data_IF_001293070731
#
_entry.id   IF_001293070731
#
_cell.length_a   1.000
_cell.length_b   1.000
_cell.length_c   1.000
_cell.angle_alpha   90.00
_cell.angle_beta   90.00
_cell.angle_gamma   90.00
#
_symmetry.space_group_name_H-M   'P 1'
#
loop_
_entity.id
_entity.type
_entity.pdbx_description
1 polymer ?
#
# COMPACT_ATOMS: atom_id res chain seq x y z
N UNK A 1 8.51 -1.76 7.99
CA UNK A 1 9.48 -2.00 6.25
C UNK A 1 10.90 -1.61 6.03
N UNK A 2 11.16 -1.97 5.30
CA UNK A 2 12.68 -1.91 4.31
C UNK A 2 12.42 -1.31 3.47
N UNK A 3 13.24 -0.45 2.77
CA UNK A 3 13.31 -0.56 1.39
C UNK A 3 13.20 -1.02 -0.11
N UNK A 4 13.98 -2.23 0.43
CA UNK A 4 14.38 -3.13 0.01
C UNK A 4 13.12 -3.95 -0.30
N UNK A 5 12.19 -4.03 0.62
CA UNK A 5 11.02 -4.64 0.78
C UNK A 5 9.54 -4.13 -0.23
N UNK A 6 10.11 -3.06 -0.50
CA UNK A 6 8.75 -2.18 -1.12
C UNK A 6 8.77 -2.25 -2.78
N UNK A 7 7.56 -3.27 -3.46
CA UNK A 7 7.26 -3.28 -4.72
C UNK A 7 6.21 -2.29 -5.07
N UNK A 8 6.08 -2.07 -6.19
CA UNK A 8 5.10 -1.35 -6.91
C UNK A 8 3.59 -1.90 -6.68
N UNK A 9 2.99 -1.44 -6.40
CA UNK A 9 1.43 -2.10 -6.69
C UNK A 9 0.91 -2.83 -5.51
N UNK A 10 2.06 -2.92 -3.94
CA UNK A 10 2.03 -3.66 -3.03
C UNK A 10 0.83 -2.77 -2.10
N UNK A 11 -0.06 -3.42 -1.72
CA UNK A 11 -0.90 -3.10 -0.78
C UNK A 11 -0.12 -2.79 0.62
N UNK A 12 -0.38 -1.47 1.44
CA UNK A 12 0.24 -0.93 2.72
C UNK A 12 -0.27 -0.58 3.55
N UNK A 13 0.17 -1.07 5.14
CA UNK A 13 -0.88 -0.03 6.02
C UNK A 13 0.30 1.11 6.39
N UNK A 14 -0.32 2.29 6.65
CA UNK A 14 0.19 3.19 7.47
C UNK A 14 0.44 3.12 9.02
N UNK A 15 1.34 2.72 9.82
CA UNK A 15 1.10 2.75 10.88
C UNK A 15 1.72 3.50 11.99
N UNK A 16 2.23 5.43 11.32
CA UNK A 16 2.58 6.27 12.08
C UNK A 16 2.29 7.28 11.52
N UNK A 17 2.22 8.21 12.26
CA UNK A 17 1.95 9.77 11.76
C UNK A 17 0.28 10.43 11.21
N UNK A 18 0.33 11.14 11.01
CA UNK A 18 -1.32 11.81 11.09
C UNK A 18 -1.99 10.93 10.32
N UNK A 19 -1.62 9.74 8.88
CA UNK A 19 -2.26 8.88 8.14
C UNK A 19 -2.27 7.09 8.47
N UNK A 20 -1.82 7.34 10.49
CA UNK A 20 -2.02 5.94 10.81
C UNK A 20 -3.22 4.95 10.48
N UNK A 21 -3.48 4.02 10.28
CA UNK A 21 -4.34 3.37 10.16
C UNK A 21 -5.31 3.33 8.99
N UNK A 22 -4.72 4.19 7.85
CA UNK A 22 -4.79 3.82 6.56
C UNK A 22 -4.09 3.11 5.83
N UNK A 23 -5.26 2.28 4.79
CA UNK A 23 -4.40 1.49 3.50
C UNK A 23 -4.34 1.88 2.38
N UNK A 24 -3.14 1.67 1.52
CA UNK A 24 -3.31 1.91 0.10
C UNK A 24 -2.48 1.31 -0.66
N UNK A 25 -1.89 1.51 -1.87
CA UNK A 25 -1.21 1.08 -2.77
C UNK A 25 0.22 1.67 -3.24
N UNK A 26 1.00 1.11 -3.33
CA UNK A 26 2.71 1.57 -3.80
C UNK A 26 2.62 2.53 -5.11
N UNK A 27 2.18 3.36 -5.20
CA UNK A 27 2.83 3.75 -6.68
C UNK A 27 3.71 4.13 -7.66
N UNK A 28 5.05 5.00 -7.07
CA UNK A 28 6.12 4.90 -6.80
C UNK A 28 7.35 5.26 -5.24
N UNK A 29 8.83 5.55 -5.83
CA UNK A 29 9.37 5.78 -4.50
C UNK A 29 9.61 6.68 -5.31
N UNK A 30 9.53 7.81 -4.00
CA UNK A 30 10.24 9.62 -4.00
C UNK A 30 11.17 9.97 -3.21
N UNK A 31 12.91 10.32 -3.14
CA UNK A 31 13.03 10.97 -2.15
C UNK A 31 13.29 9.72 -0.86
N UNK A 32 13.41 8.64 -0.72
CA UNK A 32 13.45 7.32 -0.17
C UNK A 32 11.77 7.53 0.40
N UNK A 33 11.23 7.88 0.45
CA UNK A 33 9.43 7.62 0.43
C UNK A 33 8.71 6.77 -0.31
N UNK A 34 7.86 6.22 0.11
CA UNK A 34 6.75 5.43 -0.79
C UNK A 34 5.84 6.19 -0.72
N UNK A 35 5.17 6.56 -2.38
CA UNK A 35 4.45 7.77 -2.45
C UNK A 35 2.87 6.34 -2.48
N UNK A 36 2.23 6.83 -1.95
CA UNK A 36 0.86 6.00 -1.51
C UNK A 36 -0.23 6.06 -2.23
N UNK A 37 -1.18 5.27 -2.88
CA UNK A 37 -2.24 5.82 -3.24
C UNK A 37 -3.22 5.28 -2.40
N UNK A 38 -4.54 6.02 -1.31
CA UNK A 38 -5.39 5.38 -0.68
C UNK A 38 -6.56 5.60 -1.36
N UNK A 39 -6.88 5.85 -2.64
CA UNK A 39 -8.15 6.02 -3.12
C UNK A 39 -9.33 7.03 -2.85
N UNK A 40 -8.16 8.29 -2.41
CA UNK A 40 -8.60 9.44 -2.03
C UNK A 40 -7.89 10.29 -3.17
N UNK A 41 -8.63 11.50 -3.22
CA UNK A 41 -8.17 12.55 -4.26
C UNK A 41 -6.96 13.07 -3.51
N UNK A 42 -5.40 12.33 -2.75
CA UNK A 42 -4.74 12.76 -2.24
C UNK A 42 -4.04 11.57 -2.30
N UNK A 43 -2.16 11.82 -2.79
CA UNK A 43 -1.42 10.75 -3.01
C UNK A 43 -0.34 10.91 -1.42
N UNK A 44 -0.06 10.00 -0.64
CA UNK A 44 0.39 10.30 0.90
C UNK A 44 1.88 9.90 0.88
N UNK A 45 3.01 10.48 1.56
CA UNK A 45 4.76 10.36 0.88
C UNK A 45 4.59 9.80 2.48
N UNK A 46 5.05 8.60 2.95
CA UNK A 46 5.73 7.96 4.22
C UNK A 46 6.98 7.29 3.82
N UNK A 47 7.64 7.30 5.22
CA UNK A 47 9.40 6.38 5.45
C UNK A 47 8.80 4.87 4.94
N UNK A 48 9.48 4.49 4.48
CA UNK A 48 9.07 2.77 4.75
C UNK A 48 8.89 1.84 5.95
N UNK A 49 9.41 2.56 7.06
CA UNK A 49 9.59 2.12 8.03
C UNK A 49 8.30 2.07 8.90
N UNK A 50 7.66 3.16 8.66
CA UNK A 50 6.29 3.92 8.93
C UNK A 50 4.91 2.91 7.93
N UNK A 51 5.65 1.69 7.62
CA UNK A 51 4.71 0.84 6.76
C UNK A 51 4.50 -0.45 6.62
N UNK A 52 3.80 -1.23 6.26
CA UNK A 52 3.30 -3.05 6.77
C UNK A 52 3.01 -3.55 5.37
N UNK A 53 3.13 -4.87 5.26
CA UNK A 53 2.72 -5.25 4.01
C UNK A 53 0.93 -5.39 4.69
N UNK A 54 0.16 -4.69 3.94
CA UNK A 54 -1.46 -5.27 3.85
C UNK A 54 -2.00 -6.11 3.16
N UNK A 55 -2.94 -7.15 4.41
CA UNK A 55 -3.36 -8.24 2.96
C UNK A 55 -3.99 -7.79 1.99
N UNK A 56 -4.13 -8.33 0.76
CA UNK A 56 -4.81 -7.91 -0.52
C UNK A 56 -6.25 -8.11 -0.05
N UNK A 57 -7.19 -7.62 -0.40
CA UNK A 57 -9.04 -7.46 0.09
C UNK A 57 -9.25 -8.75 -0.21
N UNK A 58 -9.67 -9.93 0.26
CA UNK A 58 -10.36 -10.92 -0.12
C UNK A 58 -11.15 -11.42 -1.11
N UNK A 59 -11.31 -11.53 -2.09
CA UNK A 59 -11.46 -11.89 -3.37
C UNK A 59 -12.86 -12.50 -2.95
N UNK A 60 -14.24 -11.51 -3.14
CA UNK A 60 -15.76 -11.65 -2.94
C UNK A 60 -15.84 -13.13 -3.85
N UNK A 61 -16.88 -13.94 -2.35
CA UNK A 61 -16.99 -15.41 -2.82
C UNK A 61 -18.06 -15.10 -4.35
N UNK A 62 -17.40 -15.69 -5.68
CA UNK A 62 -17.79 -15.22 -6.89
C UNK A 62 -16.99 -14.71 -8.11
N UNK A 63 -15.54 -14.70 -7.31
CA UNK A 63 -15.09 -13.49 -7.97
C UNK A 63 -13.12 -14.59 -8.46
N UNK A 64 -13.39 -15.90 -8.02
CA UNK A 64 -12.50 -16.61 -8.28
C UNK A 64 -12.02 -16.39 -9.82
N UNK A 65 -10.97 -16.34 -10.24
CA UNK A 65 -11.00 -16.15 -11.82
C UNK A 65 -11.34 -17.38 -12.33
N UNK A 66 -11.97 -17.27 -13.30
CA UNK A 66 -12.37 -18.81 -13.98
C UNK A 66 -11.13 -18.66 -15.22
N UNK A 67 -10.47 -19.97 -14.74
CA UNK A 67 -9.71 -20.08 -15.98
C UNK A 67 -10.08 -20.09 -17.46
N UNK A 68 -9.84 -19.41 -18.03
CA UNK A 68 -10.74 -19.59 -19.40
C UNK A 68 -9.74 -19.74 -20.46
#
# INVERSE_FOLDING_TARGET
MNLNEITLGMRVRITAGHWAGRTGFIRHMKDGKAVIDICEPLLISELPEHLEPAPDDPLLPGWAEYDV
#
